data_IF_342367858500
#
_entry.id   IF_342367858500
#
_cell.length_a   1.000
_cell.length_b   1.000
_cell.length_c   1.000
_cell.angle_alpha   90.00
_cell.angle_beta   90.00
_cell.angle_gamma   90.00
#
_symmetry.space_group_name_H-M   'P 1'
#
loop_
_entity.id
_entity.type
_entity.pdbx_description
1 polymer ?
#
# COMPACT_ATOMS: atom_id res chain seq x y z
N UNK A 1 2.75 -9.78 4.79
CA UNK A 1 2.14 -8.67 3.71
C UNK A 1 3.81 -8.11 3.03
N UNK A 2 5.03 -7.92 4.29
CA UNK A 2 6.64 -7.63 3.51
C UNK A 2 6.98 -9.02 2.50
N UNK A 3 6.75 -10.43 3.18
CA UNK A 3 7.07 -11.74 2.60
C UNK A 3 7.26 -11.56 0.95
N UNK A 4 5.72 -11.38 0.76
CA UNK A 4 5.45 -11.20 -0.74
C UNK A 4 5.72 -10.24 -1.99
N UNK A 5 6.28 -9.37 -1.40
CA UNK A 5 6.90 -8.14 -2.51
C UNK A 5 8.13 -7.47 -1.66
N UNK A 6 8.69 -7.80 -1.00
CA UNK A 6 10.06 -7.41 0.19
C UNK A 6 10.92 -6.58 -0.97
N UNK A 7 11.43 -6.87 -2.11
CA UNK A 7 11.90 -6.43 -3.00
C UNK A 7 12.08 -4.88 -3.25
N UNK A 8 10.13 -4.79 -3.53
CA UNK A 8 9.80 -3.75 -4.21
C UNK A 8 9.24 -2.64 -2.82
N UNK A 9 9.37 -3.17 -1.98
CA UNK A 9 9.26 -1.99 -0.42
C UNK A 9 10.19 -1.68 -0.25
N UNK A 10 11.34 -2.07 -0.17
CA UNK A 10 12.37 -1.71 0.21
C UNK A 10 12.75 -0.82 0.86
N UNK A 11 12.04 0.68 0.18
CA UNK A 11 12.24 1.94 -0.02
C UNK A 11 11.50 2.85 0.77
N UNK A 12 9.98 1.82 1.33
CA UNK A 12 8.59 2.57 2.18
C UNK A 12 8.77 2.46 3.22
N UNK A 13 8.39 3.57 3.76
CA UNK A 13 7.66 3.85 5.05
C UNK A 13 6.45 3.12 5.19
N UNK A 14 6.50 2.00 5.95
CA UNK A 14 4.98 1.40 6.61
C UNK A 14 4.13 2.17 7.71
N UNK A 15 3.30 2.96 7.25
CA UNK A 15 2.21 3.53 7.74
C UNK A 15 1.12 2.74 8.04
N UNK A 16 0.69 2.18 9.14
CA UNK A 16 -0.43 1.63 9.17
C UNK A 16 -1.41 2.73 10.09
N UNK A 17 -2.50 2.82 9.11
CA UNK A 17 -2.79 4.04 9.59
C UNK A 17 -4.54 3.62 10.16
N UNK A 18 -5.01 3.33 10.95
CA UNK A 18 -6.24 3.02 11.29
C UNK A 18 -7.48 3.89 10.92
N UNK A 19 -8.17 3.51 9.91
CA UNK A 19 -9.29 4.09 9.19
C UNK A 19 -10.43 3.40 9.47
N UNK A 20 -11.39 4.11 10.49
CA UNK A 20 -12.84 3.57 10.52
C UNK A 20 -13.86 3.80 9.00
N UNK A 21 -14.18 2.98 8.81
CA UNK A 21 -15.24 2.78 7.56
C UNK A 21 -16.40 2.19 7.71
N UNK A 22 -17.60 3.03 9.00
CA UNK A 22 -18.83 2.97 9.27
C UNK A 22 -18.80 1.85 10.56
N UNK A 23 -19.24 1.01 10.87
CA UNK A 23 -18.87 -0.10 12.24
C UNK A 23 -17.71 -0.95 11.64
N UNK A 24 -17.01 -0.64 10.53
CA UNK A 24 -15.45 -1.48 10.79
C UNK A 24 -14.36 -0.90 11.07
N UNK A 25 -13.16 -1.59 11.31
CA UNK A 25 -12.11 -1.01 11.54
C UNK A 25 -11.16 -1.20 10.58
N UNK A 26 -10.68 -0.53 9.80
CA UNK A 26 -9.76 -1.01 8.61
C UNK A 26 -8.50 -1.02 8.76
N UNK A 27 -7.51 -1.44 8.56
CA UNK A 27 -6.12 -0.98 8.82
C UNK A 27 -5.21 -0.75 7.04
N UNK A 28 -5.28 0.48 6.71
CA UNK A 28 -4.71 0.36 5.51
C UNK A 28 -3.40 0.38 5.82
N UNK A 29 -2.75 0.05 5.38
CA UNK A 29 -0.55 0.27 5.08
C UNK A 29 -0.77 0.93 4.09
N UNK A 30 0.11 2.23 4.76
CA UNK A 30 0.56 3.14 3.48
C UNK A 30 2.02 3.31 3.33
N UNK A 31 2.49 3.03 2.01
CA UNK A 31 3.55 3.29 1.42
C UNK A 31 3.88 4.76 0.78
N UNK A 32 5.21 5.30 1.06
CA UNK A 32 5.45 6.50 0.59
C UNK A 32 7.20 6.24 0.18
N UNK A 33 7.18 7.58 -0.81
CA UNK A 33 7.85 7.98 -1.53
C UNK A 33 8.56 7.18 -2.84
N UNK A 34 7.13 6.77 -3.34
CA UNK A 34 7.41 6.05 -4.58
C UNK A 34 7.04 6.63 -5.73
N UNK A 35 7.67 7.04 -6.83
CA UNK A 35 6.92 7.92 -8.11
C UNK A 35 5.98 7.24 -8.32
N UNK A 36 5.00 7.62 -9.78
CA UNK A 36 3.60 7.49 -10.21
C UNK A 36 3.87 5.88 -10.80
N UNK A 37 5.17 6.00 -11.43
CA UNK A 37 5.07 4.45 -12.55
C UNK A 37 5.40 3.13 -11.31
N UNK A 38 6.50 3.69 -10.70
CA UNK A 38 6.79 2.32 -9.17
C UNK A 38 5.16 2.36 -8.19
N UNK A 39 4.87 3.17 -8.01
CA UNK A 39 3.19 3.23 -7.67
C UNK A 39 2.30 1.90 -7.69
N UNK A 40 2.17 2.64 -9.01
CA UNK A 40 1.26 1.53 -10.04
C UNK A 40 1.42 -0.33 -10.35
N UNK A 41 3.19 0.02 -10.62
CA UNK A 41 3.52 -1.64 -11.11
C UNK A 41 3.27 -2.12 -9.26
N UNK A 42 3.96 -1.31 -7.95
CA UNK A 42 3.10 -2.03 -6.28
C UNK A 42 1.46 -2.73 -6.71
N UNK A 43 1.17 -1.32 -6.84
CA UNK A 43 -0.03 -1.58 -6.21
C UNK A 43 -1.10 -3.05 -7.30
N UNK A 44 -0.20 -3.09 -8.45
CA UNK A 44 -1.18 -3.84 -9.34
C UNK A 44 0.07 -5.51 -9.06
N UNK A 45 1.09 -5.71 -8.17
CA UNK A 45 1.51 -6.23 -7.64
C UNK A 45 0.76 -6.99 -6.54
N UNK A 46 0.37 -6.45 -5.64
CA UNK A 46 -0.46 -6.39 -4.61
C UNK A 46 -1.67 -7.26 -4.66
N UNK A 47 -2.49 -6.54 -6.11
CA UNK A 47 -3.72 -6.91 -5.92
C UNK A 47 -3.90 -8.26 -6.87
N UNK A 48 -2.62 -8.66 -7.07
CA UNK A 48 -2.58 -10.07 -7.82
C UNK A 48 -2.57 -11.29 -6.37
N UNK A 49 -1.94 -10.52 -5.29
CA UNK A 49 -1.89 -11.20 -4.01
C UNK A 49 -3.44 -10.69 -2.87
N UNK A 50 -4.46 -10.01 -3.83
CA UNK A 50 -5.76 -10.16 -3.17
C UNK A 50 -5.86 -8.95 -1.90
N UNK A 51 -4.22 -8.28 -1.88
CA UNK A 51 -4.57 -6.91 -1.12
C UNK A 51 -5.69 -6.35 -1.96
N UNK A 52 -6.49 -5.32 -1.30
CA UNK A 52 -7.01 -4.02 -2.20
C UNK A 52 -6.01 -2.99 -1.76
N UNK A 53 -6.17 -2.34 -3.20
CA UNK A 53 -4.80 -1.50 -3.52
C UNK A 53 -5.27 -0.20 -4.00
N UNK A 54 -4.90 1.09 -3.71
CA UNK A 54 -4.87 2.53 -4.58
C UNK A 54 -3.82 3.24 -4.39
N UNK A 55 -3.76 4.01 -5.79
CA UNK A 55 -2.31 4.52 -5.29
C UNK A 55 -2.90 6.21 -5.32
N UNK A 56 -2.40 6.99 -4.41
CA UNK A 56 -2.62 9.04 -4.56
C UNK A 56 -1.40 9.43 -4.43
N UNK A 57 -2.02 10.82 -4.63
CA UNK A 57 -0.61 11.44 -4.36
C UNK A 57 -1.30 12.38 -2.96
N UNK A 58 -0.27 12.23 -2.38
CA UNK A 58 0.17 13.37 -1.01
C UNK A 58 -0.17 15.01 -1.24
N UNK A 59 -1.26 15.70 -1.09
CA UNK A 59 -1.17 16.91 -1.15
C UNK A 59 -0.43 17.41 -0.36
#
# INVERSE_FOLDING_TARGET
MRQSVGGLLSSATDLTEPVAQGSRTLYRARFAGLDAGPAAQTCTALRRQRVDCFVTRLR
#
